data_IF_408066003247
#
_entry.id   IF_408066003247
#
_cell.length_a   1.000
_cell.length_b   1.000
_cell.length_c   1.000
_cell.angle_alpha   90.00
_cell.angle_beta   90.00
_cell.angle_gamma   90.00
#
_symmetry.space_group_name_H-M   'P 1'
#
loop_
_entity.id
_entity.type
_entity.pdbx_description
1 polymer ?
#
# COMPACT_ATOMS: atom_id res chain seq x y z
N UNK A 1 63.74 -2.61 15.01
CA UNK A 1 62.91 -2.07 13.84
C UNK A 1 61.39 -2.11 14.08
N UNK A 2 60.66 -1.91 15.26
CA UNK A 2 59.37 -2.49 15.65
C UNK A 2 58.45 -1.53 15.48
N UNK A 3 57.06 -1.61 14.41
CA UNK A 3 56.50 -0.46 14.44
C UNK A 3 55.02 -1.05 14.99
N UNK A 4 54.75 0.16 16.05
CA UNK A 4 53.55 -0.16 16.90
C UNK A 4 52.58 0.56 15.88
N UNK A 5 51.28 0.05 15.31
CA UNK A 5 50.27 0.56 14.79
C UNK A 5 49.00 0.62 16.32
N UNK A 6 49.01 1.65 16.23
CA UNK A 6 47.85 2.38 17.14
C UNK A 6 46.15 1.96 16.63
N UNK A 7 45.82 1.44 17.26
CA UNK A 7 44.29 1.26 16.23
C UNK A 7 43.18 2.34 17.16
N UNK A 8 43.03 3.16 16.65
CA UNK A 8 41.80 4.16 17.23
C UNK A 8 40.74 4.05 16.57
N UNK A 9 40.03 2.89 17.87
CA UNK A 9 39.05 2.80 18.05
C UNK A 9 37.82 3.73 18.16
N UNK A 10 37.26 4.66 17.15
CA UNK A 10 36.13 5.01 17.05
C UNK A 10 34.68 4.44 17.64
N UNK A 11 34.83 4.92 19.20
CA UNK A 11 33.54 4.63 19.57
C UNK A 11 32.32 5.73 19.19
N UNK A 12 31.44 5.04 18.24
CA UNK A 12 30.39 6.03 17.74
C UNK A 12 29.90 5.57 19.31
N UNK A 13 29.26 6.94 19.51
CA UNK A 13 28.37 7.97 21.08
C UNK A 13 26.87 7.12 20.86
N UNK A 14 26.42 6.29 21.41
CA UNK A 14 25.48 5.67 21.13
C UNK A 14 23.88 6.70 21.85
N UNK A 15 24.50 7.99 22.29
CA UNK A 15 23.34 8.78 22.48
C UNK A 15 23.00 9.13 21.03
N UNK A 16 23.77 9.47 19.95
CA UNK A 16 23.13 9.49 18.77
C UNK A 16 22.44 8.65 17.77
N UNK A 17 21.70 7.38 18.23
CA UNK A 17 21.36 6.58 17.66
C UNK A 17 19.97 6.65 18.02
N UNK A 18 20.15 6.94 19.60
CA UNK A 18 18.76 7.34 20.32
C UNK A 18 17.83 8.32 19.72
N UNK A 19 18.10 9.06 19.45
CA UNK A 19 17.70 10.42 18.73
C UNK A 19 17.33 10.50 17.53
N UNK A 20 17.77 9.43 16.71
CA UNK A 20 16.89 8.85 15.45
C UNK A 20 16.34 8.44 15.15
N UNK A 21 16.27 7.47 16.29
CA UNK A 21 14.59 6.60 16.45
C UNK A 21 13.58 6.69 16.91
N UNK A 22 13.96 7.73 17.87
CA UNK A 22 12.76 8.94 18.20
C UNK A 22 11.73 9.75 17.53
N UNK A 23 12.49 9.91 16.47
CA UNK A 23 11.70 10.78 15.41
C UNK A 23 11.04 10.34 14.38
N UNK A 24 11.33 9.06 14.03
CA UNK A 24 10.61 8.03 13.25
C UNK A 24 9.46 7.96 13.65
N UNK A 25 9.81 7.40 14.69
CA UNK A 25 8.08 6.85 15.91
C UNK A 25 7.01 8.05 16.11
N UNK A 26 7.73 9.28 15.74
CA UNK A 26 6.53 10.70 15.57
C UNK A 26 5.66 10.88 14.68
N UNK A 27 6.18 10.62 13.30
CA UNK A 27 5.59 10.35 11.97
C UNK A 27 4.09 9.73 12.05
N UNK A 28 4.42 7.90 12.56
CA UNK A 28 3.71 7.50 12.50
C UNK A 28 2.41 7.67 13.62
N UNK A 29 2.43 8.62 14.23
CA UNK A 29 1.23 8.64 15.36
C UNK A 29 0.22 9.63 14.67
N UNK A 30 0.39 10.56 13.39
CA UNK A 30 -0.30 10.89 13.53
C UNK A 30 -1.20 10.64 11.66
N UNK A 31 -1.43 9.32 11.13
CA UNK A 31 -1.90 8.77 10.70
C UNK A 31 -3.27 8.18 11.45
N UNK A 32 -3.04 8.13 12.57
CA UNK A 32 -3.92 6.99 13.12
C UNK A 32 -5.70 7.98 14.28
N UNK A 33 -6.07 9.42 13.65
CA UNK A 33 -7.45 9.35 14.23
C UNK A 33 -8.53 10.29 12.63
N UNK A 34 -8.92 8.82 11.59
CA UNK A 34 -9.55 9.32 10.59
C UNK A 34 -10.97 8.80 10.93
N UNK A 35 -11.82 8.92 12.84
CA UNK A 35 -13.11 8.47 13.49
C UNK A 35 -14.17 9.23 12.53
N UNK A 36 -14.16 10.14 11.20
CA UNK A 36 -15.02 11.23 11.04
C UNK A 36 -15.86 10.25 10.03
N UNK A 37 -16.86 10.49 10.38
CA UNK A 37 -18.14 10.15 9.41
C UNK A 37 -17.39 10.36 7.64
N UNK A 38 -17.61 9.49 6.64
CA UNK A 38 -17.55 9.55 5.12
C UNK A 38 -18.22 10.16 4.89
N UNK A 39 -18.33 11.61 4.35
CA UNK A 39 -18.53 12.38 3.54
C UNK A 39 -18.49 12.67 1.81
N UNK A 40 -18.79 13.33 0.77
CA UNK A 40 -18.29 13.55 -0.44
C UNK A 40 -16.77 12.81 -0.72
N UNK A 41 -16.32 14.33 0.33
CA UNK A 41 -14.65 14.46 -0.11
C UNK A 41 -13.47 13.42 0.30
N UNK A 42 -14.74 13.05 1.68
CA UNK A 42 -13.32 11.58 1.84
C UNK A 42 -13.76 10.53 1.10
N UNK A 43 -14.90 10.52 0.49
CA UNK A 43 -15.61 9.19 -0.44
C UNK A 43 -14.35 9.59 -1.62
N UNK A 44 -14.03 10.90 -1.82
CA UNK A 44 -13.62 11.06 -3.22
C UNK A 44 -11.81 10.71 -3.03
N UNK A 45 -10.85 10.91 -2.08
CA UNK A 45 -9.78 10.92 -1.21
C UNK A 45 -10.00 9.35 -1.11
N UNK A 46 -10.52 8.45 -0.63
CA UNK A 46 -10.58 7.53 -0.78
C UNK A 46 -10.49 6.67 -2.22
N UNK A 47 -11.51 6.66 -2.74
CA UNK A 47 -10.90 6.57 -4.03
C UNK A 47 -10.24 6.89 -5.11
N UNK A 48 -9.67 7.51 -4.77
CA UNK A 48 -8.23 8.09 -5.38
C UNK A 48 -7.15 7.46 -4.95
N UNK A 49 -7.20 6.80 -3.90
CA UNK A 49 -6.14 5.79 -2.96
C UNK A 49 -6.24 4.14 -3.48
N UNK A 50 -7.84 3.93 -3.70
CA UNK A 50 -8.00 2.76 -4.19
C UNK A 50 -7.60 2.88 -5.73
N UNK A 51 -7.61 3.74 -6.50
CA UNK A 51 -7.57 3.56 -7.73
C UNK A 51 -5.94 3.78 -7.97
N UNK A 52 -5.05 4.55 -7.16
CA UNK A 52 -3.61 4.33 -6.53
C UNK A 52 -3.25 2.86 -6.74
N UNK A 53 -3.72 2.33 -5.46
CA UNK A 53 -3.70 0.84 -5.37
C UNK A 53 -3.47 0.00 -6.74
N UNK A 54 -4.47 0.28 -7.29
CA UNK A 54 -5.11 -0.48 -8.31
C UNK A 54 -4.12 -0.07 -9.37
N UNK A 55 -3.81 0.39 -9.74
CA UNK A 55 -2.88 1.52 -10.79
C UNK A 55 -1.24 0.30 -10.52
N UNK A 56 -0.56 0.46 -9.29
CA UNK A 56 0.32 0.24 -8.87
C UNK A 56 0.79 -0.98 -8.42
N UNK A 57 -0.33 -1.82 -8.65
CA UNK A 57 -0.77 -3.34 -9.08
C UNK A 57 -0.83 -4.01 -9.90
N UNK A 58 -1.21 -3.06 -11.32
CA UNK A 58 -0.88 -3.04 -12.52
C UNK A 58 0.44 -3.07 -13.07
N UNK A 59 0.88 -1.94 -12.16
CA UNK A 59 2.48 -1.53 -12.74
C UNK A 59 3.06 -2.91 -12.28
N UNK A 60 3.28 -3.76 -11.22
CA UNK A 60 4.01 -4.57 -10.46
C UNK A 60 3.64 -6.00 -11.50
N UNK A 61 2.12 -6.35 -11.68
CA UNK A 61 1.73 -7.38 -12.54
C UNK A 61 2.40 -6.85 -13.76
N UNK A 62 2.59 -6.22 -14.36
CA UNK A 62 3.11 -6.27 -16.03
C UNK A 62 4.90 -6.74 -15.73
N UNK A 63 5.18 -6.08 -14.51
CA UNK A 63 6.65 -6.28 -14.29
C UNK A 63 7.42 -7.49 -14.13
N UNK A 64 6.14 -8.60 -13.64
CA UNK A 64 6.46 -9.67 -13.15
C UNK A 64 6.19 -10.91 -14.34
N UNK A 65 5.25 -10.48 -15.31
CA UNK A 65 4.79 -10.48 -16.16
C UNK A 65 5.92 -10.63 -17.31
N UNK A 66 6.82 -9.65 -17.31
CA UNK A 66 7.91 -9.61 -18.27
C UNK A 66 8.93 -9.90 -17.82
N UNK A 67 8.82 -10.47 -16.75
CA UNK A 67 10.22 -10.58 -15.91
C UNK A 67 11.38 -9.60 -15.17
N UNK A 68 11.04 -8.59 -15.04
CA UNK A 68 11.74 -7.62 -14.89
C UNK A 68 11.45 -7.19 -13.35
N UNK A 69 10.45 -7.98 -12.73
CA UNK A 69 10.55 -7.64 -11.08
C UNK A 69 11.28 -9.35 -10.51
N UNK A 70 11.98 -9.30 -9.32
CA UNK A 70 12.23 -10.19 -9.09
C UNK A 70 11.36 -10.62 -7.45
N UNK A 71 11.62 -11.76 -7.39
CA UNK A 71 10.57 -12.54 -6.53
C UNK A 71 10.62 -11.80 -4.79
N UNK A 72 11.37 -11.66 -4.55
CA UNK A 72 11.47 -10.88 -2.84
C UNK A 72 10.61 -9.38 -3.21
N UNK A 73 11.09 -8.24 -4.38
CA UNK A 73 10.85 -7.07 -4.42
C UNK A 73 8.77 -7.14 -4.68
N UNK A 74 8.70 -8.66 -5.47
CA UNK A 74 7.35 -8.63 -5.96
C UNK A 74 6.52 -9.01 -4.22
N UNK A 75 7.28 -9.73 -3.91
CA UNK A 75 6.48 -10.39 -2.49
C UNK A 75 6.13 -9.14 -1.92
N UNK A 76 7.04 -8.65 -1.23
CA UNK A 76 7.33 -7.11 -0.46
C UNK A 76 6.25 -6.86 -0.75
N UNK A 77 6.36 -5.90 -2.09
CA UNK A 77 5.61 -4.54 -2.03
C UNK A 77 4.03 -5.11 -2.62
N UNK A 78 3.33 -6.36 -3.18
CA UNK A 78 2.42 -7.22 -3.00
C UNK A 78 1.73 -7.08 -2.19
N UNK A 79 2.22 -7.47 -0.98
CA UNK A 79 2.20 -7.30 0.49
C UNK A 79 1.64 -6.60 1.09
N UNK A 80 2.33 -5.54 0.63
CA UNK A 80 2.59 -4.00 1.60
C UNK A 80 0.65 -3.37 0.62
N UNK A 81 1.06 -3.61 -0.55
CA UNK A 81 -0.06 -3.10 -1.01
C UNK A 81 -1.73 -3.67 -0.88
N UNK A 82 -1.36 -4.95 -0.73
CA UNK A 82 -3.00 -5.44 -0.23
C UNK A 82 -3.14 -5.53 0.70
N UNK A 83 -2.16 -4.77 2.22
CA UNK A 83 -2.55 -4.34 3.28
C UNK A 83 -3.18 -3.56 3.26
N UNK A 84 -2.64 -2.50 2.54
CA UNK A 84 -2.82 -1.16 2.45
C UNK A 84 -4.38 -1.02 1.82
N UNK A 85 -5.23 -2.14 1.33
CA UNK A 85 -6.48 -2.12 0.68
C UNK A 85 -7.26 -2.84 1.46
N UNK A 86 -6.52 -3.90 2.19
CA UNK A 86 -7.55 -3.94 3.48
C UNK A 86 -7.94 -3.10 4.44
N UNK A 87 -7.00 -2.38 4.60
CA UNK A 87 -7.15 -1.48 5.98
C UNK A 87 -8.25 -0.66 5.45
N UNK A 88 -8.13 0.21 4.12
CA UNK A 88 -8.90 0.74 2.94
C UNK A 88 -10.66 -0.09 3.10
N UNK A 89 -10.71 -1.20 2.99
CA UNK A 89 -11.83 -2.08 3.26
C UNK A 89 -12.46 -1.64 4.05
N UNK A 90 -11.86 -2.24 5.57
CA UNK A 90 -12.29 -2.42 7.04
C UNK A 90 -12.52 -0.32 7.79
N UNK A 91 -11.56 0.13 6.75
CA UNK A 91 -12.01 1.66 7.24
C UNK A 91 -13.49 2.34 6.97
N UNK A 92 -13.49 1.74 5.59
CA UNK A 92 -14.81 2.01 4.57
C UNK A 92 -16.14 1.51 5.21
N UNK A 93 -16.06 0.12 5.70
CA UNK A 93 -16.65 -0.59 6.60
C UNK A 93 -17.10 -0.10 7.65
N UNK A 94 -16.26 0.47 8.48
CA UNK A 94 -16.63 0.51 10.13
C UNK A 94 -17.09 2.08 10.50
N UNK A 95 -16.68 2.87 9.27
CA UNK A 95 -17.26 4.04 9.47
C UNK A 95 -18.23 5.13 9.21
N UNK A 96 -19.06 5.47 10.25
CA UNK A 96 -20.37 6.17 9.82
C UNK A 96 -20.26 7.06 8.43
N UNK A 97 -21.39 6.43 7.66
CA UNK A 97 -21.78 7.17 6.26
C UNK A 97 -22.77 8.71 5.88
N UNK A 98 -22.48 9.83 5.68
CA UNK A 98 -23.21 11.04 5.39
C UNK A 98 -24.42 10.03 4.24
N UNK A 99 -26.20 10.63 4.37
CA UNK A 99 -27.25 10.30 3.66
C UNK A 99 -26.79 10.66 2.21
N UNK A 100 -27.03 9.61 1.53
CA UNK A 100 -26.89 10.17 -0.01
C UNK A 100 -25.79 9.54 -0.60
N UNK A 101 -24.53 8.96 0.06
CA UNK A 101 -23.41 8.44 -0.07
C UNK A 101 -23.36 6.87 -0.03
N UNK A 102 -24.28 6.40 1.02
CA UNK A 102 -24.25 5.31 1.42
C UNK A 102 -23.77 3.95 0.42
N UNK A 103 -24.80 3.91 -1.06
CA UNK A 103 -24.17 3.12 -2.30
C UNK A 103 -23.05 2.87 -2.54
N UNK A 104 -22.47 4.65 -2.76
CA UNK A 104 -20.93 5.18 -3.37
C UNK A 104 -19.95 4.08 -2.60
N UNK A 105 -19.99 4.56 -0.71
CA UNK A 105 -18.99 3.97 0.05
C UNK A 105 -19.22 2.57 -0.18
N UNK A 106 -20.41 1.88 -0.12
CA UNK A 106 -20.17 0.30 -0.15
C UNK A 106 -19.57 -0.47 -1.55
N UNK A 107 -19.81 0.62 -2.56
CA UNK A 107 -19.08 -0.39 -3.97
C UNK A 107 -17.54 0.33 -3.76
N UNK A 108 -17.17 1.33 -2.85
CA UNK A 108 -15.87 1.50 -3.29
C UNK A 108 -15.05 0.57 -1.61
N UNK A 109 -15.95 0.12 -0.88
CA UNK A 109 -15.45 -1.01 -0.08
C UNK A 109 -14.95 -2.34 -0.84
N UNK A 110 -16.35 -2.76 -1.17
CA UNK A 110 -16.06 -3.98 -1.98
C UNK A 110 -14.44 -3.47 -3.12
N UNK A 111 -14.25 -2.51 -3.93
CA UNK A 111 -13.39 -2.16 -4.50
C UNK A 111 -11.95 -2.65 -3.86
N UNK A 112 -12.44 -1.93 -2.87
CA UNK A 112 -10.84 -2.19 -2.01
C UNK A 112 -10.71 -3.52 -1.88
N UNK A 113 -11.50 -4.24 -1.36
CA UNK A 113 -11.10 -6.00 -0.85
C UNK A 113 -10.70 -6.67 -2.26
N UNK A 114 -11.84 -6.40 -3.26
CA UNK A 114 -11.10 -7.11 -4.51
C UNK A 114 -9.78 -6.65 -5.21
N UNK A 115 -9.09 -5.16 -5.18
CA UNK A 115 -7.91 -5.16 -5.21
C UNK A 115 -6.99 -5.81 -4.47
N UNK A 116 -7.16 -5.82 -3.43
CA UNK A 116 -6.94 -6.34 -1.78
C UNK A 116 -6.26 -8.06 -2.28
N UNK A 117 -7.35 -8.67 -2.65
CA UNK A 117 -7.41 -10.47 -3.06
C UNK A 117 -6.25 -9.79 -4.33
N UNK A 118 -5.97 -9.33 -5.18
CA UNK A 118 -5.51 -9.90 -6.44
C UNK A 118 -4.24 -8.98 -6.00
N UNK A 119 -3.82 -8.15 -5.03
CA UNK A 119 -2.24 -7.71 -4.89
C UNK A 119 -2.00 -9.23 -4.24
N UNK A 120 -3.02 -10.08 -3.11
CA UNK A 120 -2.52 -11.44 -2.44
C UNK A 120 -1.97 -12.12 -3.50
N UNK A 121 -2.98 -12.58 -4.61
CA UNK A 121 -2.43 -13.53 -6.09
C UNK A 121 -1.26 -12.93 -6.20
N UNK A 122 -0.99 -11.79 -6.54
CA UNK A 122 0.28 -11.69 -6.78
C UNK A 122 1.29 -11.62 -6.04
N UNK A 123 1.58 -11.84 -4.93
CA UNK A 123 1.79 -11.83 -3.72
C UNK A 123 2.30 -13.34 -3.74
N UNK A 124 1.61 -14.18 -3.75
CA UNK A 124 1.64 -15.74 -3.86
C UNK A 124 2.17 -16.31 -4.79
N UNK A 125 2.10 -15.79 -6.01
CA UNK A 125 2.42 -16.29 -7.36
C UNK A 125 3.32 -14.93 -8.24
N UNK A 126 4.15 -14.71 -7.32
CA UNK A 126 5.38 -13.32 -7.27
C UNK A 126 6.20 -13.77 -8.49
N UNK A 127 5.97 -14.86 -9.18
CA UNK A 127 7.13 -15.40 -10.36
C UNK A 127 6.26 -15.92 -11.36
N UNK A 128 5.30 -15.96 -11.29
CA UNK A 128 4.29 -16.75 -12.23
C UNK A 128 3.64 -15.60 -13.10
N UNK A 129 4.55 -15.78 -14.28
CA UNK A 129 3.99 -14.37 -15.01
C UNK A 129 2.95 -15.03 -15.93
N UNK A 130 1.91 -15.76 -16.09
CA UNK A 130 1.09 -15.85 -16.54
C UNK A 130 -0.42 -15.73 -15.55
N UNK A 131 -0.25 -15.77 -14.15
CA UNK A 131 -0.93 -15.28 -13.11
C UNK A 131 -1.04 -13.33 -13.40
N UNK A 132 0.23 -13.23 -13.08
CA UNK A 132 0.86 -11.91 -13.44
C UNK A 132 -0.14 -11.16 -14.55
N UNK A 133 0.15 -11.39 -15.42
CA UNK A 133 0.08 -11.08 -16.89
C UNK A 133 -1.73 -10.95 -17.07
N UNK A 134 -2.60 -12.40 -16.35
CA UNK A 134 -4.13 -12.19 -16.36
C UNK A 134 -4.52 -11.55 -15.07
N UNK A 135 -3.94 -10.73 -14.21
CA UNK A 135 -4.03 -9.91 -13.19
C UNK A 135 -3.97 -7.91 -13.58
N UNK A 136 -3.34 -7.77 -14.74
CA UNK A 136 -2.99 -6.76 -15.31
C UNK A 136 -4.35 -5.89 -15.47
N UNK A 137 -5.41 -6.33 -16.63
CA UNK A 137 -6.51 -5.64 -17.06
C UNK A 137 -7.53 -5.55 -15.60
N UNK A 138 -7.94 -6.54 -15.46
CA UNK A 138 -8.89 -6.38 -14.02
C UNK A 138 -7.92 -5.16 -12.67
N UNK A 139 -6.73 -4.87 -13.06
CA UNK A 139 -6.22 -4.11 -11.83
C UNK A 139 -6.83 -2.54 -12.37
N UNK A 140 -6.35 -2.39 -14.30
CA UNK A 140 -7.07 -1.42 -14.57
C UNK A 140 -8.19 -1.24 -14.16
N UNK A 141 -8.96 -2.04 -14.66
CA UNK A 141 -10.69 -1.71 -14.71
C UNK A 141 -11.00 -1.40 -13.61
N UNK A 142 -10.37 -1.73 -12.39
CA UNK A 142 -10.56 -1.20 -10.89
C UNK A 142 -10.00 0.15 -10.88
N UNK A 143 -9.01 0.20 -11.28
CA UNK A 143 -8.28 1.59 -11.40
C UNK A 143 -9.14 2.51 -12.01
N UNK A 144 -10.67 2.29 -12.62
CA UNK A 144 -10.90 2.99 -13.89
C UNK A 144 -12.61 2.91 -12.92
N UNK A 145 -13.01 2.16 -12.28
CA UNK A 145 -13.79 2.20 -11.73
C UNK A 145 -13.77 3.00 -9.97
N UNK A 146 -12.38 3.25 -9.61
CA UNK A 146 -11.97 3.84 -8.34
C UNK A 146 -12.26 5.32 -8.91
N UNK A 147 -11.93 5.84 -10.51
CA UNK A 147 -11.70 7.05 -10.93
C UNK A 147 -13.01 7.46 -10.96
N UNK A 148 -14.32 6.71 -11.20
CA UNK A 148 -15.57 6.98 -11.52
C UNK A 148 -16.52 7.38 -10.66
N UNK A 149 -15.87 6.98 -8.80
CA UNK A 149 -16.13 7.20 -7.89
C UNK A 149 -15.75 8.74 -7.13
N UNK A 150 -14.54 8.76 -7.78
CA UNK A 150 -14.05 10.19 -7.10
C UNK A 150 -14.62 11.16 -7.78
N UNK A 151 -15.23 11.40 -8.85
CA UNK A 151 -16.33 12.39 -9.75
C UNK A 151 -17.38 12.94 -8.79
#
# INVERSE_FOLDING_TARGET
MTLVQDGQSTRASPAKLIARVALASLVFALAGCNGGTVDRHALKRDAEKVGSLATEGALLANDVSRGASTKSFTRVHAQELSGAAADLEDSLAERPTSPGITADVRKLSRLAGKVSRELEQLHLHATDRSVAASLEQPFMEDADAADELAR
#
